data_IF_909299309962
#
_entry.id   IF_909299309962
#
_cell.length_a   1.000
_cell.length_b   1.000
_cell.length_c   1.000
_cell.angle_alpha   90.00
_cell.angle_beta   90.00
_cell.angle_gamma   90.00
#
_symmetry.space_group_name_H-M   'P 1'
#
loop_
_entity.id
_entity.type
_entity.pdbx_description
1 polymer ?
#
# COMPACT_ATOMS: atom_id res chain seq x y z
N UNK A 1 -25.26 -18.08 -3.39
CA UNK A 1 -24.60 -17.67 -4.40
C UNK A 1 -23.72 -16.88 -3.67
N UNK A 2 -24.32 -15.95 -3.25
CA UNK A 2 -23.33 -15.13 -2.18
C UNK A 2 -22.18 -15.51 -1.68
N UNK A 3 -22.86 -16.87 -1.42
CA UNK A 3 -21.41 -17.88 -0.43
C UNK A 3 -20.00 -18.14 -0.95
N UNK A 4 -20.19 -17.86 -2.20
CA UNK A 4 -18.68 -18.23 -2.68
C UNK A 4 -18.25 -16.93 -3.41
N UNK A 5 -18.68 -15.90 -3.34
CA UNK A 5 -18.00 -14.42 -3.90
C UNK A 5 -16.65 -14.63 -2.63
N UNK A 6 -16.81 -15.14 -1.81
CA UNK A 6 -16.03 -14.94 -0.54
C UNK A 6 -14.56 -15.91 -1.01
N UNK A 7 -15.08 -16.92 -1.54
CA UNK A 7 -14.51 -17.79 -1.69
C UNK A 7 -13.30 -17.76 -3.38
N UNK A 8 -14.23 -17.31 -3.72
CA UNK A 8 -14.29 -16.90 -5.19
C UNK A 8 -12.95 -15.68 -5.42
N UNK A 9 -12.82 -14.54 -4.88
CA UNK A 9 -12.31 -13.66 -4.39
C UNK A 9 -11.80 -13.58 -3.90
N UNK A 10 -10.39 -14.23 -3.57
CA UNK A 10 -9.48 -14.25 -2.38
C UNK A 10 -8.76 -13.17 -2.38
N UNK A 11 -8.92 -12.47 -1.08
CA UNK A 11 -7.33 -11.25 -1.08
C UNK A 11 -6.48 -11.71 -0.51
N UNK A 12 -5.12 -11.28 -0.93
CA UNK A 12 -4.08 -11.43 -0.43
C UNK A 12 -3.25 -10.13 -0.51
N UNK A 13 -2.15 -9.85 0.77
CA UNK A 13 -1.10 -8.80 0.77
C UNK A 13 -0.13 -9.28 1.30
N UNK A 14 0.82 -8.75 0.63
CA UNK A 14 2.44 -8.92 0.91
C UNK A 14 2.41 -7.78 1.27
N UNK A 15 3.71 -8.00 2.69
CA UNK A 15 4.77 -6.79 3.19
C UNK A 15 6.17 -7.37 2.20
N UNK A 16 6.70 -6.19 1.29
CA UNK A 16 7.26 -6.37 0.37
C UNK A 16 8.61 -6.02 1.26
N UNK A 17 8.40 -5.03 2.13
CA UNK A 17 9.70 -3.91 3.12
C UNK A 17 9.37 -3.77 4.44
N UNK A 18 9.99 -4.04 5.33
CA UNK A 18 9.42 -4.10 6.63
C UNK A 18 10.79 -3.25 7.27
N UNK A 19 10.68 -1.38 7.42
CA UNK A 19 11.31 -1.24 7.79
C UNK A 19 11.37 -0.62 9.62
N UNK A 20 11.80 0.49 9.96
CA UNK A 20 11.77 0.70 11.37
C UNK A 20 10.62 1.97 11.80
N UNK A 21 10.36 2.75 10.02
CA UNK A 21 9.49 3.87 10.04
C UNK A 21 8.37 3.95 9.06
N UNK A 22 8.79 3.11 7.88
CA UNK A 22 7.41 2.34 7.52
C UNK A 22 7.84 1.22 6.98
N UNK A 23 6.64 0.50 5.73
CA UNK A 23 6.47 -0.36 5.38
C UNK A 23 6.07 -0.22 4.16
N UNK A 24 6.17 -1.39 2.93
CA UNK A 24 5.67 -0.84 1.86
C UNK A 24 4.65 -2.21 1.17
N UNK A 25 3.78 -2.32 1.26
CA UNK A 25 2.54 -3.69 0.89
C UNK A 25 2.27 -3.27 -0.43
N UNK A 26 1.74 -4.59 -0.64
CA UNK A 26 1.22 -5.19 -2.17
C UNK A 26 -0.17 -5.83 -1.80
N UNK A 27 -1.23 -5.41 -2.42
CA UNK A 27 -2.59 -6.03 -2.17
C UNK A 27 -3.30 -6.70 -3.24
N UNK A 28 -3.69 -7.67 -3.57
CA UNK A 28 -3.99 -8.24 -4.92
C UNK A 28 -5.24 -8.92 -4.27
N UNK A 29 -6.09 -8.76 -5.14
CA UNK A 29 -7.83 -9.09 -4.63
C UNK A 29 -8.56 -9.95 -6.78
N UNK A 30 -9.49 -10.20 -6.21
CA UNK A 30 -10.38 -10.77 -7.27
C UNK A 30 -11.69 -9.71 -7.53
N UNK A 31 -12.08 -9.17 -8.04
CA UNK A 31 -13.40 -8.74 -8.54
C UNK A 31 -14.08 -8.78 -9.81
N UNK A 32 -15.30 -9.25 -9.54
CA UNK A 32 -15.97 -9.96 -10.97
C UNK A 32 -15.40 -9.62 -12.01
N UNK A 33 -14.60 -11.34 -11.93
CA UNK A 33 -13.88 -11.55 -12.89
C UNK A 33 -12.97 -11.03 -13.67
N UNK A 34 -12.34 -10.24 -12.23
CA UNK A 34 -11.29 -9.86 -12.67
C UNK A 34 -10.29 -9.35 -11.47
N UNK A 35 -9.01 -9.12 -11.77
CA UNK A 35 -7.89 -8.70 -10.72
C UNK A 35 -7.31 -7.57 -10.59
N UNK A 36 -7.09 -7.21 -8.97
CA UNK A 36 -7.03 -5.73 -8.99
C UNK A 36 -6.00 -5.81 -8.14
N UNK A 37 -5.05 -4.51 -8.26
CA UNK A 37 -3.50 -4.93 -7.50
C UNK A 37 -3.45 -3.46 -6.97
N UNK A 38 -2.93 -3.34 -5.94
CA UNK A 38 -2.56 -2.10 -5.56
C UNK A 38 -0.95 -2.05 -4.64
N UNK A 39 -0.51 -0.70 -4.75
CA UNK A 39 0.79 -0.81 -4.19
C UNK A 39 0.81 0.30 -3.21
N UNK A 40 0.69 0.27 -1.58
CA UNK A 40 0.96 0.98 -0.37
C UNK A 40 2.15 1.28 0.69
N UNK A 41 2.59 2.58 0.95
CA UNK A 41 3.47 2.49 1.28
C UNK A 41 2.50 3.24 2.73
N UNK A 42 3.35 2.69 3.93
CA UNK A 42 2.42 2.29 5.61
C UNK A 42 3.55 3.67 5.82
N UNK A 43 3.27 4.83 6.05
CA UNK A 43 5.02 5.75 6.41
C UNK A 43 4.19 6.26 8.26
N UNK A 44 4.78 5.35 9.29
CA UNK A 44 4.83 5.65 10.29
C UNK A 44 5.48 7.20 11.29
N UNK A 45 4.89 7.24 12.03
CA UNK A 45 4.90 8.69 12.92
C UNK A 45 6.16 8.98 13.22
N UNK A 46 6.97 8.16 13.16
CA UNK A 46 8.41 9.06 13.07
C UNK A 46 9.58 8.65 12.04
N UNK A 47 8.42 8.94 10.75
CA UNK A 47 9.19 9.25 9.47
C UNK A 47 8.67 10.83 9.62
N UNK A 48 10.48 11.37 7.97
CA UNK A 48 9.63 12.42 7.85
C UNK A 48 8.99 12.93 7.19
N UNK A 49 8.66 11.79 6.18
CA UNK A 49 6.59 12.56 5.53
C UNK A 49 5.42 11.81 6.29
N UNK A 50 5.55 11.79 7.63
CA UNK A 50 4.49 11.38 8.60
C UNK A 50 3.01 12.70 8.18
N UNK A 51 4.21 13.44 8.65
CA UNK A 51 3.65 15.62 8.84
C UNK A 51 3.12 15.71 7.77
N UNK A 52 3.85 15.26 5.95
CA UNK A 52 3.92 15.89 4.93
C UNK A 52 3.23 14.96 3.81
N UNK A 53 1.60 14.85 3.56
CA UNK A 53 0.96 13.82 2.87
C UNK A 53 1.22 14.46 1.65
N UNK A 54 1.44 16.10 1.56
CA UNK A 54 1.72 16.05 -0.06
C UNK A 54 3.10 15.78 -0.95
N UNK A 55 3.77 15.72 0.19
CA UNK A 55 5.60 15.18 -0.33
C UNK A 55 5.59 13.72 -0.53
N UNK A 56 4.28 12.87 0.37
CA UNK A 56 4.43 11.26 0.51
C UNK A 56 3.66 10.96 -1.11
N UNK A 57 2.64 11.53 -1.33
CA UNK A 57 1.88 11.84 -2.99
C UNK A 57 3.16 11.34 -3.73
N UNK A 58 4.04 12.57 -3.74
CA UNK A 58 5.05 12.46 -5.08
C UNK A 58 6.25 11.46 -4.90
N UNK A 59 5.73 10.22 -4.14
CA UNK A 59 6.86 9.19 -4.05
C UNK A 59 6.51 8.71 -5.07
N UNK A 60 7.66 7.01 -5.79
CA UNK A 60 7.17 6.46 -7.08
C UNK A 60 5.62 5.47 -7.01
N UNK A 61 4.88 5.72 -7.34
CA UNK A 61 3.57 5.53 -7.80
C UNK A 61 3.48 5.53 -8.92
N UNK A 62 2.56 4.05 -9.44
CA UNK A 62 2.78 3.92 -10.71
C UNK A 62 1.69 4.94 -10.83
N UNK A 63 1.26 5.61 -12.13
CA UNK A 63 0.29 6.61 -12.57
C UNK A 63 -0.54 7.37 -11.78
N UNK A 64 0.62 7.93 -10.62
CA UNK A 64 0.48 8.67 -9.48
C UNK A 64 -0.40 8.00 -7.99
N UNK A 65 -0.41 8.66 -6.95
CA UNK A 65 -1.19 8.46 -6.17
C UNK A 65 -2.51 8.78 -6.45
N UNK A 66 -2.93 7.58 -5.84
CA UNK A 66 -4.95 7.42 -5.91
C UNK A 66 -5.63 7.76 -4.21
N UNK A 67 -4.11 7.12 -3.48
CA UNK A 67 -5.04 6.98 -1.96
C UNK A 67 -3.90 7.59 -0.79
N UNK A 68 -4.86 8.20 0.09
CA UNK A 68 -3.82 8.96 0.87
C UNK A 68 -4.70 9.20 2.20
N UNK A 69 -4.74 8.44 3.11
CA UNK A 69 -4.94 8.22 4.15
C UNK A 69 -4.54 8.30 5.66
N UNK A 70 -4.80 8.76 6.68
CA UNK A 70 -4.27 8.48 7.80
C UNK A 70 -4.77 7.92 8.69
N UNK A 71 -4.40 6.52 8.90
CA UNK A 71 -5.01 5.69 9.76
C UNK A 71 -4.49 5.43 11.47
N UNK A 72 -5.79 4.86 12.34
CA UNK A 72 -4.80 4.69 13.13
C UNK A 72 -4.28 3.21 13.44
N UNK A 73 -3.86 3.41 14.61
CA UNK A 73 -2.79 2.04 14.98
C UNK A 73 -4.04 0.56 15.18
N UNK A 74 -5.14 0.99 15.93
CA UNK A 74 -6.04 0.18 16.35
C UNK A 74 -7.26 0.58 16.03
N UNK A 75 -8.58 -0.62 15.57
CA UNK A 75 -9.49 -0.06 14.93
C UNK A 75 -10.91 -0.04 15.95
N UNK A 76 -10.40 1.11 17.09
CA UNK A 76 -11.10 1.46 18.14
C UNK A 76 -11.75 2.55 17.54
N UNK A 77 -13.08 2.46 18.09
CA UNK A 77 -13.99 3.83 17.73
C UNK A 77 -13.74 5.16 18.69
N UNK A 78 -13.44 5.99 18.33
CA UNK A 78 -13.51 7.27 19.29
C UNK A 78 -14.58 8.56 19.26
N UNK A 79 -15.58 8.39 20.18
CA UNK A 79 -16.24 9.64 20.44
C UNK A 79 -15.90 11.05 19.67
N UNK A 80 -15.12 11.41 19.79
CA UNK A 80 -14.42 12.42 19.25
C UNK A 80 -13.35 12.01 18.35
N UNK A 81 -13.22 13.15 17.23
CA UNK A 81 -11.91 12.56 16.02
C UNK A 81 -10.72 13.20 16.77
N UNK A 82 -10.67 14.31 17.95
CA UNK A 82 -9.49 14.99 18.33
C UNK A 82 -8.89 13.72 19.56
N UNK A 83 -9.49 12.41 19.38
CA UNK A 83 -9.53 11.29 20.38
C UNK A 83 -8.31 10.63 19.81
N UNK A 84 -9.00 10.25 18.41
CA UNK A 84 -7.64 9.73 17.53
C UNK A 84 -6.41 9.89 17.40
N UNK A 85 -5.63 8.92 17.48
CA UNK A 85 -3.65 8.83 17.79
C UNK A 85 -3.74 8.29 15.77
N UNK A 86 -3.30 8.68 15.15
CA UNK A 86 -3.08 8.34 14.32
C UNK A 86 -1.78 8.42 14.07
N UNK A 87 -1.14 6.78 13.75
CA UNK A 87 0.57 6.47 13.92
C UNK A 87 0.48 5.98 12.48
N UNK A 88 -0.26 6.25 11.19
CA UNK A 88 -0.14 5.72 10.21
C UNK A 88 -0.21 6.34 8.98
N UNK A 89 0.62 7.25 8.04
CA UNK A 89 0.33 7.87 6.88
C UNK A 89 0.13 6.87 5.77
N UNK A 90 -1.20 6.18 5.55
CA UNK A 90 -1.43 5.23 4.32
C UNK A 90 -1.47 5.95 2.71
N UNK A 91 -0.16 5.54 2.12
CA UNK A 91 -0.34 6.22 0.66
C UNK A 91 -0.41 5.26 -0.49
N UNK A 92 -0.86 5.55 -1.53
CA UNK A 92 -0.51 4.08 -2.52
C UNK A 92 -1.52 4.45 -3.97
N UNK A 93 -1.46 3.87 -4.72
CA UNK A 93 -1.59 3.60 -5.80
C UNK A 93 -2.50 2.47 -6.62
N UNK A 94 -3.38 2.58 -7.15
CA UNK A 94 -3.69 1.16 -7.96
C UNK A 94 -3.21 1.05 -9.53
N UNK A 95 -3.46 -0.33 -10.05
CA UNK A 95 -3.17 -0.82 -11.40
C UNK A 95 -4.14 -1.02 -12.35
N UNK A 96 -5.06 0.18 -12.13
CA UNK A 96 -6.36 0.29 -13.34
C UNK A 96 -6.41 1.09 -13.92
N UNK A 97 -5.27 1.77 -14.41
CA UNK A 97 -5.44 2.75 -15.20
C UNK A 97 -5.25 2.48 -16.73
N UNK A 98 -5.42 3.05 -18.08
CA UNK A 98 -5.10 3.37 -19.55
C UNK A 98 -4.12 2.37 -19.39
N UNK A 99 -4.04 1.08 -20.27
CA UNK A 99 -2.92 0.34 -20.77
C UNK A 99 -2.07 0.03 -19.30
N UNK A 100 -3.46 -0.69 -18.77
CA UNK A 100 -2.44 -1.16 -17.43
C UNK A 100 -3.07 -2.56 -17.97
N UNK A 101 -1.99 -4.11 -17.40
CA UNK A 101 -3.04 -5.07 -18.14
C UNK A 101 -2.64 -6.24 -17.00
N UNK A 102 -3.32 -5.67 -15.82
CA UNK A 102 -2.66 -6.68 -14.55
C UNK A 102 -4.11 -7.64 -13.90
N UNK A 103 -5.24 -7.25 -14.85
CA UNK A 103 -6.42 -8.00 -14.46
C UNK A 103 -6.67 -8.66 -14.67
N UNK A 104 -5.83 -9.75 -15.33
CA UNK A 104 -5.83 -11.39 -15.76
C UNK A 104 -4.56 -11.95 -14.61
N UNK A 105 -3.85 -11.29 -13.82
CA UNK A 105 -3.06 -11.43 -12.88
C UNK A 105 -2.95 -12.16 -11.66
N UNK A 106 -3.02 -13.44 -11.41
CA UNK A 106 -4.26 -14.13 -10.18
C UNK A 106 -3.24 -13.90 -9.48
N UNK A 107 -3.48 -12.96 -8.00
CA UNK A 107 -2.77 -13.16 -6.86
C UNK A 107 -2.37 -14.39 -6.47
N UNK A 108 -2.94 -15.60 -6.21
CA UNK A 108 -2.35 -16.58 -5.96
C UNK A 108 -1.38 -17.34 -6.19
N UNK A 109 -0.52 -16.51 -7.83
CA UNK A 109 0.56 -17.23 -8.07
C UNK A 109 1.48 -16.45 -7.66
N UNK A 110 1.57 -15.13 -7.24
CA UNK A 110 2.34 -14.44 -5.77
C UNK A 110 2.40 -12.45 -7.11
N UNK A 111 2.96 -12.03 -6.59
CA UNK A 111 3.25 -10.55 -7.12
C UNK A 111 3.54 -10.41 -8.66
N UNK A 112 3.05 -10.08 -9.61
CA UNK A 112 3.47 -9.49 -11.06
C UNK A 112 4.80 -8.87 -10.80
N UNK A 113 5.70 -9.45 -11.68
CA UNK A 113 7.40 -9.08 -11.59
C UNK A 113 7.34 -7.54 -11.60
N UNK A 114 6.85 -6.88 -12.57
CA UNK A 114 6.67 -5.14 -12.64
C UNK A 114 6.28 -4.71 -11.22
N UNK A 115 5.42 -5.21 -10.45
CA UNK A 115 4.50 -4.57 -9.65
C UNK A 115 5.30 -4.44 -8.14
N UNK A 116 6.30 -5.97 -8.33
CA UNK A 116 7.15 -5.99 -7.07
C UNK A 116 8.70 -4.71 -7.36
N UNK A 117 8.49 -4.54 -8.61
CA UNK A 117 9.82 -4.03 -8.96
C UNK A 117 9.35 -2.59 -8.35
N UNK A 118 7.94 -1.78 -8.71
CA UNK A 118 7.60 -0.25 -8.16
C UNK A 118 7.37 -0.60 -6.90
N UNK A 119 7.08 -1.93 -6.24
CA UNK A 119 7.15 -1.38 -4.54
C UNK A 119 8.50 -1.56 -3.78
N UNK A 120 9.70 -2.31 -4.54
CA UNK A 120 10.88 -2.00 -4.16
C UNK A 120 11.62 -0.70 -4.50
N UNK A 121 11.22 0.05 -5.90
CA UNK A 121 11.73 1.07 -5.84
C UNK A 121 11.02 2.40 -5.07
N UNK A 122 9.70 1.81 -4.51
CA UNK A 122 9.19 3.25 -3.34
C UNK A 122 9.74 2.89 -2.06
N UNK A 123 10.35 1.34 -1.56
CA UNK A 123 11.16 0.99 -0.44
C UNK A 123 12.44 1.54 -0.14
N UNK A 124 13.04 1.45 -1.72
CA UNK A 124 14.36 2.60 -1.67
C UNK A 124 14.37 3.75 -1.43
N UNK A 125 13.46 4.44 -2.09
CA UNK A 125 12.80 5.68 -1.88
C UNK A 125 12.34 6.65 -0.34
N UNK A 126 11.86 5.69 0.38
CA UNK A 126 11.41 5.97 1.30
C UNK A 126 13.02 5.77 2.13
N UNK A 127 13.21 4.79 2.24
CA UNK A 127 14.64 4.72 3.03
C UNK A 127 15.85 5.29 2.85
N UNK A 128 16.20 6.33 1.34
CA UNK A 128 16.74 7.54 1.09
C UNK A 128 15.91 8.97 2.07
N UNK A 129 15.14 8.90 2.22
CA UNK A 129 14.12 10.04 2.37
C UNK A 129 14.06 9.62 4.51
N UNK A 130 14.45 8.97 4.76
CA UNK A 130 14.01 8.65 6.06
C UNK A 130 15.51 8.80 7.07
N UNK A 131 16.62 8.03 6.17
CA UNK A 131 17.97 8.14 6.43
C UNK A 131 18.37 6.84 7.01
N UNK A 132 17.33 5.89 6.84
CA UNK A 132 17.55 4.53 7.82
C UNK A 132 18.40 3.93 6.97
N UNK A 133 19.14 2.86 7.41
CA UNK A 133 20.24 2.02 6.64
C UNK A 133 19.18 0.60 6.86
N UNK A 134 19.23 0.09 5.44
CA UNK A 134 18.94 -1.70 5.47
C UNK A 134 20.24 -2.26 6.47
N UNK A 135 19.92 -2.67 7.51
CA UNK A 135 20.94 -3.09 7.95
C UNK A 135 20.46 -4.76 7.81
N UNK A 136 21.66 -5.97 7.40
CA UNK A 136 20.92 -7.10 7.35
C UNK A 136 21.92 -7.79 8.06
#
# INVERSE_FOLDING_TARGET
MSMKFNTENPSYEWVVFQGKSFSVTVKGWGCEGSYKWNVYANIYDNHPLFCNPEAAKCLHFHGGCTYDKYITTDETEYKYDWQKQYKTLKVGSDYMHYMDYFEDENPCNGIPFTIKWDAEQLAKELLEISGEHNVE
#
